data_IF_043929677673
#
_entry.id   IF_043929677673
#
_cell.length_a   1.000
_cell.length_b   1.000
_cell.length_c   1.000
_cell.angle_alpha   90.00
_cell.angle_beta   90.00
_cell.angle_gamma   90.00
#
_symmetry.space_group_name_H-M   'P 1'
#
loop_
_entity.id
_entity.type
_entity.pdbx_description
1 polymer ?
#
# COMPACT_ATOMS: atom_id res chain seq x y z
N UNK A 1 -27.76 51.94 -4.13
CA UNK A 1 -28.16 50.40 -4.85
C UNK A 1 -26.57 50.47 -5.09
N UNK A 2 -25.65 49.75 -4.76
CA UNK A 2 -24.65 49.29 -5.40
C UNK A 2 -24.63 47.74 -5.75
N UNK A 3 -24.86 46.77 -7.28
CA UNK A 3 -25.04 45.46 -7.58
C UNK A 3 -24.13 45.07 -6.97
N UNK A 4 -23.50 43.98 -6.10
CA UNK A 4 -22.64 43.13 -6.04
C UNK A 4 -22.76 41.75 -7.02
N UNK A 5 -21.72 41.49 -7.98
CA UNK A 5 -21.74 40.64 -9.07
C UNK A 5 -20.93 39.71 -8.04
N UNK A 6 -22.01 38.70 -8.37
CA UNK A 6 -21.39 37.16 -7.75
C UNK A 6 -20.35 36.42 -8.55
N UNK A 7 -18.78 36.63 -8.95
CA UNK A 7 -18.41 36.13 -9.75
C UNK A 7 -18.48 34.05 -8.89
N UNK A 8 -18.98 33.36 -9.98
CA UNK A 8 -19.25 32.27 -9.83
C UNK A 8 -17.96 31.43 -10.42
N UNK A 9 -17.03 31.15 -9.73
CA UNK A 9 -15.71 30.41 -10.35
C UNK A 9 -16.09 29.40 -10.64
N UNK A 10 -16.10 28.23 -11.32
CA UNK A 10 -16.78 26.87 -12.24
C UNK A 10 -14.88 26.54 -12.53
N UNK A 11 -14.18 26.16 -11.21
CA UNK A 11 -13.52 25.69 -11.12
C UNK A 11 -13.54 23.98 -12.10
N UNK A 12 -12.92 24.22 -13.40
CA UNK A 12 -13.14 23.15 -14.21
C UNK A 12 -12.01 21.96 -13.52
N UNK A 13 -12.36 20.67 -12.76
CA UNK A 13 -11.61 20.19 -11.59
C UNK A 13 -11.54 19.08 -13.23
N UNK A 14 -10.53 19.05 -14.03
CA UNK A 14 -9.34 17.68 -15.08
C UNK A 14 -9.26 16.85 -13.78
N UNK A 15 -10.27 15.60 -13.65
CA UNK A 15 -9.44 14.79 -13.11
C UNK A 15 -8.66 13.86 -14.42
N UNK A 16 -7.63 13.83 -14.47
CA UNK A 16 -6.47 12.57 -14.83
C UNK A 16 -6.70 11.53 -13.81
N UNK A 17 -7.87 10.48 -14.73
CA UNK A 17 -7.72 9.10 -14.04
C UNK A 17 -6.61 8.73 -14.32
N UNK A 18 -5.89 8.48 -13.76
CA UNK A 18 -4.73 7.64 -13.89
C UNK A 18 -4.72 6.26 -13.46
N UNK A 19 -4.98 5.25 -14.66
CA UNK A 19 -5.40 4.13 -14.47
C UNK A 19 -3.92 3.13 -13.98
N UNK A 20 -3.76 2.55 -13.45
CA UNK A 20 -2.52 1.14 -13.15
C UNK A 20 -3.08 0.31 -14.25
N UNK A 21 -2.46 0.57 -15.32
CA UNK A 21 -2.60 -0.16 -16.46
C UNK A 21 -1.09 -0.57 -16.44
N UNK A 22 -1.63 -2.48 -17.03
CA UNK A 22 -0.02 -3.16 -16.94
C UNK A 22 -0.24 -2.72 -18.80
N UNK A 23 1.14 -1.69 -19.11
CA UNK A 23 1.73 -1.45 -20.52
C UNK A 23 2.33 -2.30 -21.22
N UNK A 24 1.74 -3.45 -21.74
CA UNK A 24 2.56 -4.20 -22.46
C UNK A 24 3.20 -3.29 -23.60
N UNK A 25 4.29 -2.83 -23.58
CA UNK A 25 5.14 -2.31 -25.03
C UNK A 25 4.84 -3.55 -26.42
N UNK A 26 4.47 -2.67 -27.48
CA UNK A 26 4.47 -3.20 -28.31
C UNK A 26 5.31 -3.97 -29.14
N UNK A 27 5.40 -5.36 -29.00
CA UNK A 27 7.00 -6.18 -29.85
C UNK A 27 6.93 -6.01 -31.32
N UNK A 28 7.32 -5.03 -31.56
CA UNK A 28 8.10 -4.74 -33.13
C UNK A 28 8.80 -5.61 -33.64
N UNK A 29 8.62 -7.29 -34.13
CA UNK A 29 9.38 -8.23 -34.76
C UNK A 29 8.96 -8.90 -35.77
N UNK A 30 9.36 -8.25 -37.25
CA UNK A 30 9.16 -8.84 -38.12
C UNK A 30 9.23 -10.04 -38.18
N UNK A 31 8.38 -11.04 -39.31
CA UNK A 31 8.87 -12.31 -39.57
C UNK A 31 10.27 -12.87 -39.97
N UNK A 32 10.54 -14.59 -39.68
CA UNK A 32 10.07 -15.73 -40.52
C UNK A 32 11.07 -16.57 -40.15
N UNK A 33 9.37 -17.92 -40.25
CA UNK A 33 10.03 -19.60 -40.67
C UNK A 33 11.18 -19.84 -39.51
N UNK A 34 10.88 -21.14 -39.45
CA UNK A 34 11.56 -22.71 -39.70
C UNK A 34 12.20 -23.01 -38.53
N UNK A 35 11.46 -23.71 -37.88
CA UNK A 35 12.69 -25.39 -37.46
C UNK A 35 12.33 -25.22 -35.82
N UNK A 36 11.38 -26.20 -35.50
CA UNK A 36 11.94 -27.58 -34.60
C UNK A 36 13.45 -27.35 -33.20
N UNK A 37 12.38 -27.54 -32.39
CA UNK A 37 12.92 -28.66 -31.19
C UNK A 37 13.51 -27.74 -30.04
N UNK A 38 13.46 -27.89 -28.91
CA UNK A 38 13.97 -27.91 -27.47
C UNK A 38 13.85 -27.10 -26.73
N UNK A 39 12.65 -27.49 -25.71
CA UNK A 39 12.95 -26.69 -24.34
C UNK A 39 13.82 -25.71 -23.41
N UNK A 40 13.43 -24.63 -23.11
CA UNK A 40 13.94 -23.75 -22.76
C UNK A 40 12.93 -22.60 -22.26
N UNK A 41 12.10 -22.52 -20.75
CA UNK A 41 10.90 -22.06 -21.01
C UNK A 41 12.19 -20.53 -20.09
N UNK A 42 12.87 -19.96 -20.95
CA UNK A 42 13.09 -18.64 -20.04
C UNK A 42 12.07 -17.66 -19.94
N UNK A 43 11.11 -17.37 -19.10
CA UNK A 43 10.47 -16.72 -18.97
C UNK A 43 11.00 -15.02 -18.75
N UNK A 44 10.85 -14.63 -19.14
CA UNK A 44 11.56 -12.73 -19.64
C UNK A 44 10.34 -12.15 -18.86
N UNK A 45 9.77 -12.30 -17.74
CA UNK A 45 8.76 -11.48 -17.05
C UNK A 45 8.87 -10.00 -16.98
N UNK A 46 8.44 -9.55 -18.11
CA UNK A 46 8.50 -7.95 -18.53
C UNK A 46 7.84 -7.74 -16.46
N UNK A 47 8.48 -7.03 -16.15
CA UNK A 47 7.82 -6.39 -14.36
C UNK A 47 7.06 -5.29 -14.76
N UNK A 48 5.66 -5.47 -14.55
CA UNK A 48 4.59 -4.48 -14.38
C UNK A 48 4.89 -3.02 -14.05
N UNK A 49 5.23 -1.82 -15.41
CA UNK A 49 5.45 -0.52 -14.85
C UNK A 49 4.19 -0.12 -13.90
N UNK A 50 4.34 -0.43 -12.32
CA UNK A 50 3.52 0.35 -11.95
C UNK A 50 3.11 2.02 -12.06
N UNK A 51 2.33 2.28 -11.96
CA UNK A 51 1.95 4.35 -12.22
C UNK A 51 2.30 4.80 -10.80
N UNK A 52 2.99 5.73 -10.45
CA UNK A 52 3.32 6.69 -9.35
C UNK A 52 3.41 8.20 -9.23
N UNK A 53 2.53 8.32 -8.71
CA UNK A 53 2.71 9.91 -7.81
C UNK A 53 3.43 10.20 -7.47
N UNK A 54 3.93 11.53 -8.39
CA UNK A 54 4.93 12.65 -7.33
C UNK A 54 4.24 14.00 -6.54
N UNK A 55 3.92 13.70 -5.42
CA UNK A 55 3.36 14.57 -4.19
C UNK A 55 4.40 16.23 -4.46
N UNK A 56 5.28 16.01 -4.67
CA UNK A 56 6.46 17.08 -4.20
C UNK A 56 6.84 17.04 -3.11
N UNK A 57 6.55 16.00 -2.24
CA UNK A 57 7.15 15.76 -1.20
C UNK A 57 8.66 16.02 -0.66
N UNK A 58 9.04 16.50 0.40
CA UNK A 58 10.53 16.64 0.67
C UNK A 58 11.11 15.85 0.54
N UNK A 59 10.91 14.57 0.42
CA UNK A 59 11.90 13.32 0.89
C UNK A 59 12.36 12.87 -0.98
N UNK A 60 11.40 13.48 -1.85
CA UNK A 60 11.38 13.47 -3.47
C UNK A 60 10.69 11.44 -3.64
N UNK A 61 10.24 11.06 -2.47
CA UNK A 61 9.12 9.52 -2.59
C UNK A 61 7.99 9.94 -3.52
N UNK A 62 7.79 9.03 -4.34
CA UNK A 62 6.89 8.80 -5.07
C UNK A 62 6.15 7.36 -4.57
N UNK A 63 4.51 7.86 -4.77
CA UNK A 63 3.45 6.80 -4.18
C UNK A 63 2.95 5.87 -5.05
N UNK A 64 3.07 5.01 -5.14
CA UNK A 64 1.62 3.89 -6.28
C UNK A 64 0.60 4.62 -6.19
N UNK A 65 -0.16 4.83 -7.42
CA UNK A 65 -1.45 5.17 -7.86
C UNK A 65 -2.80 3.94 -7.00
N UNK A 66 -2.31 3.30 -7.14
CA UNK A 66 -3.30 1.79 -6.92
C UNK A 66 -2.43 1.30 -5.06
N UNK A 67 -3.56 0.41 -5.23
CA UNK A 67 -3.26 -0.58 -3.58
C UNK A 67 -2.15 -2.06 -4.25
N UNK A 68 -1.40 -2.57 -3.68
CA UNK A 68 -0.91 -3.85 -4.54
C UNK A 68 -2.21 -4.73 -4.44
N UNK A 69 -2.10 -5.66 -5.60
CA UNK A 69 -3.04 -6.75 -5.94
C UNK A 69 -4.52 -5.76 -6.55
N UNK A 70 -4.28 -4.67 -6.95
CA UNK A 70 -5.70 -3.53 -7.45
C UNK A 70 -5.00 -3.12 -8.91
N UNK A 71 -5.80 -2.71 -9.85
CA UNK A 71 -5.64 -2.00 -11.12
C UNK A 71 -6.05 -1.00 -11.54
N UNK A 72 -6.39 -0.29 -10.07
CA UNK A 72 -7.21 1.09 -9.93
C UNK A 72 -7.05 2.01 -8.84
N UNK A 73 -7.09 3.33 -8.61
CA UNK A 73 -6.75 3.55 -7.66
C UNK A 73 -7.84 3.96 -6.80
N UNK A 74 -9.14 3.17 -7.23
CA UNK A 74 -10.51 3.04 -6.06
C UNK A 74 -10.44 1.50 -6.15
N UNK A 75 -9.66 0.75 -6.74
CA UNK A 75 -9.24 -1.01 -5.69
C UNK A 75 -9.03 -1.10 -4.55
N UNK A 76 -9.37 -1.61 -3.90
CA UNK A 76 -8.94 -2.22 -2.43
C UNK A 76 -7.69 -3.07 -2.36
N UNK A 77 -7.42 -3.93 -3.70
CA UNK A 77 -5.87 -4.51 -3.41
C UNK A 77 -6.51 -5.59 -2.77
N UNK A 78 -5.08 -6.42 -2.32
CA UNK A 78 -4.81 -7.66 -1.70
C UNK A 78 -4.91 -7.22 0.16
N UNK A 79 -4.75 -7.80 0.43
CA UNK A 79 -4.78 -7.54 2.24
C UNK A 79 -3.42 -8.76 2.99
N UNK A 80 -2.39 -7.97 3.53
CA UNK A 80 -1.27 -8.30 4.13
C UNK A 80 -1.67 -8.65 5.58
N UNK A 81 -0.73 -9.91 6.26
CA UNK A 81 -0.64 -9.75 7.58
C UNK A 81 0.97 -8.94 7.51
N UNK A 82 1.29 -8.28 8.44
CA UNK A 82 2.49 -7.70 8.34
C UNK A 82 3.65 -8.21 8.57
N UNK A 83 4.70 -8.26 7.25
CA UNK A 83 5.84 -9.01 7.09
C UNK A 83 5.28 -10.01 6.51
N UNK A 84 4.23 -10.55 6.02
CA UNK A 84 3.55 -11.53 4.30
C UNK A 84 3.47 -10.78 3.53
N UNK A 85 3.86 -11.66 2.35
CA UNK A 85 4.04 -11.23 0.86
C UNK A 85 2.82 -11.45 0.05
N UNK A 86 2.07 -12.35 1.05
CA UNK A 86 0.63 -13.46 0.03
C UNK A 86 -0.44 -13.18 0.87
N UNK A 87 -1.45 -12.83 0.12
CA UNK A 87 -3.28 -12.73 1.04
C UNK A 87 -3.51 -14.23 1.26
N UNK A 88 -4.20 -14.26 2.48
CA UNK A 88 -4.60 -15.54 2.70
C UNK A 88 -6.33 -15.58 3.50
N UNK A 89 -7.05 -16.65 3.67
CA UNK A 89 -8.01 -17.13 3.77
C UNK A 89 -8.47 -16.27 5.31
N UNK A 90 -7.42 -16.36 6.75
CA UNK A 90 -7.52 -16.23 7.75
C UNK A 90 -6.34 -15.36 7.97
N UNK A 91 -6.80 -14.31 9.25
CA UNK A 91 -5.68 -13.52 9.73
C UNK A 91 -5.75 -13.59 11.31
N UNK A 92 -5.06 -14.14 11.94
CA UNK A 92 -5.15 -14.51 13.33
C UNK A 92 -3.67 -14.52 13.49
N UNK A 93 -3.37 -15.12 15.15
CA UNK A 93 -1.94 -15.73 15.55
C UNK A 93 -1.94 -16.87 15.19
N UNK A 94 -2.92 -18.13 14.96
CA UNK A 94 -2.05 -18.94 14.33
C UNK A 94 -2.19 -19.30 13.20
N UNK A 95 -2.48 -18.18 12.38
CA UNK A 95 -2.28 -18.26 10.62
C UNK A 95 -0.76 -17.00 10.58
N UNK A 96 -0.13 -16.12 11.31
CA UNK A 96 0.84 -15.84 11.09
C UNK A 96 2.07 -16.17 11.00
N UNK A 97 2.87 -16.04 9.79
CA UNK A 97 3.75 -16.70 9.59
C UNK A 97 5.25 -16.88 10.46
N UNK A 98 5.50 -15.15 11.27
CA UNK A 98 6.55 -15.23 11.92
C UNK A 98 6.52 -15.14 13.44
N UNK A 99 5.37 -16.54 13.70
CA UNK A 99 4.96 -16.70 14.98
C UNK A 99 4.89 -18.50 14.93
N UNK A 100 4.97 -18.67 16.06
CA UNK A 100 4.60 -20.22 16.25
C UNK A 100 3.04 -20.75 16.92
N UNK A 101 2.00 -20.22 15.81
CA UNK A 101 0.29 -19.92 16.04
C UNK A 101 0.61 -18.99 17.58
N UNK A 102 1.13 -18.10 18.15
CA UNK A 102 0.58 -17.23 19.85
C UNK A 102 1.58 -15.78 19.60
N UNK A 103 0.93 -15.17 19.69
CA UNK A 103 1.41 -13.54 19.97
C UNK A 103 3.19 -13.37 20.69
N UNK A 104 3.11 -14.09 22.29
CA UNK A 104 4.31 -14.67 22.76
C UNK A 104 5.15 -15.91 22.25
N UNK A 105 5.19 -16.15 20.86
CA UNK A 105 5.69 -16.98 20.15
C UNK A 105 6.16 -16.58 19.20
N UNK A 106 6.74 -15.14 18.61
CA UNK A 106 7.27 -15.07 17.98
C UNK A 106 8.72 -15.45 17.02
N UNK A 107 8.86 -15.70 15.97
CA UNK A 107 10.41 -15.78 15.12
C UNK A 107 10.88 -15.04 14.23
N UNK A 108 10.39 -13.65 13.80
CA UNK A 108 10.83 -12.91 13.31
C UNK A 108 10.20 -10.99 13.86
N UNK A 109 11.03 -10.49 13.89
CA UNK A 109 10.90 -8.81 14.23
C UNK A 109 10.68 -8.98 15.89
N UNK A 110 11.21 -9.24 16.40
CA UNK A 110 11.43 -9.51 17.92
C UNK A 110 12.52 -9.16 18.26
N UNK A 111 12.21 -7.69 19.78
CA UNK A 111 12.76 -7.26 19.92
C UNK A 111 13.10 -7.69 21.90
N UNK A 112 11.78 -8.28 22.25
CA UNK A 112 11.93 -9.24 23.79
C UNK A 112 11.96 -10.56 23.56
N UNK A 113 13.12 -11.16 24.57
CA UNK A 113 12.81 -12.51 24.37
C UNK A 113 11.77 -13.05 25.51
N UNK A 114 10.86 -12.63 26.21
CA UNK A 114 9.63 -12.76 26.75
C UNK A 114 8.60 -13.56 25.88
N UNK A 115 8.48 -13.07 24.40
CA UNK A 115 7.59 -12.85 23.53
C UNK A 115 8.04 -13.82 22.17
N UNK A 116 9.47 -14.19 22.36
CA UNK A 116 10.67 -14.71 21.49
C UNK A 116 10.15 -16.47 21.59
N UNK A 117 9.90 -17.24 20.09
CA UNK A 117 9.84 -18.51 20.49
C UNK A 117 11.47 -19.19 21.11
N UNK A 118 11.50 -19.71 21.59
CA UNK A 118 12.86 -20.10 22.86
C UNK A 118 13.34 -18.93 23.14
N UNK A 119 13.22 -17.82 22.89
CA UNK A 119 13.54 -16.60 23.76
C UNK A 119 14.10 -15.88 22.76
N UNK A 120 14.10 -15.93 21.81
CA UNK A 120 14.67 -15.54 20.25
C UNK A 120 14.32 -14.12 20.20
N UNK A 121 15.59 -13.13 19.68
CA UNK A 121 15.84 -11.84 19.38
C UNK A 121 16.53 -11.65 18.32
N UNK A 122 15.89 -10.66 17.59
CA UNK A 122 16.50 -10.48 16.21
C UNK A 122 16.61 -8.62 16.19
N UNK A 123 16.15 -8.07 16.54
CA UNK A 123 15.77 -6.49 17.04
C UNK A 123 15.10 -5.84 16.01
N UNK A 124 14.91 -6.45 14.85
CA UNK A 124 14.70 -5.82 13.46
C UNK A 124 13.60 -4.68 13.29
N UNK A 125 13.74 -3.97 13.41
CA UNK A 125 12.42 -2.90 13.72
C UNK A 125 11.94 -1.94 11.88
N UNK A 126 12.32 -2.86 10.95
CA UNK A 126 11.95 -2.54 9.62
C UNK A 126 11.62 -4.07 8.97
N UNK A 127 10.53 -3.68 7.95
CA UNK A 127 10.72 -5.11 7.37
C UNK A 127 11.85 -5.03 6.61
N UNK A 128 12.68 -6.38 6.39
CA UNK A 128 12.89 -6.79 5.46
C UNK A 128 12.66 -6.79 3.91
N UNK A 129 13.76 -6.62 2.64
CA UNK A 129 12.47 -6.66 1.36
C UNK A 129 11.67 -8.29 1.18
N UNK A 130 12.39 -9.04 2.03
CA UNK A 130 11.86 -10.68 1.87
C UNK A 130 10.88 -10.45 2.22
N UNK A 131 10.17 -9.90 3.36
CA UNK A 131 8.99 -9.99 3.74
C UNK A 131 7.96 -8.45 3.56
N UNK A 132 8.41 -7.80 2.85
CA UNK A 132 8.03 -6.64 2.38
C UNK A 132 6.82 -6.92 0.91
N UNK A 133 5.58 -6.64 1.54
CA UNK A 133 4.47 -7.35 0.09
C UNK A 133 4.70 -6.28 -0.75
N UNK A 134 4.93 -5.18 -1.22
CA UNK A 134 5.13 -4.37 -2.37
C UNK A 134 6.80 -5.02 -3.40
N UNK A 135 7.63 -5.19 -2.40
CA UNK A 135 8.65 -5.83 -3.00
C UNK A 135 8.73 -7.00 -3.32
N UNK A 136 7.53 -7.98 -2.94
CA UNK A 136 7.56 -9.10 -3.18
C UNK A 136 6.64 -9.21 -4.97
N UNK A 137 5.84 -8.42 -4.44
CA UNK A 137 4.56 -8.28 -5.74
C UNK A 137 5.24 -7.50 -6.75
N UNK A 138 5.70 -6.36 -6.58
CA UNK A 138 6.46 -5.40 -7.89
C UNK A 138 7.84 -5.30 -8.57
N UNK A 139 8.30 -5.91 -7.87
CA UNK A 139 9.95 -5.67 -7.27
C UNK A 139 11.07 -4.91 -6.75
N UNK A 140 12.24 -5.05 -6.84
CA UNK A 140 12.79 -4.17 -5.75
C UNK A 140 12.96 -2.48 -5.42
N UNK A 141 12.18 -2.18 -6.87
CA UNK A 141 12.00 -0.55 -6.58
C UNK A 141 10.79 0.10 -5.68
N UNK A 142 10.19 -1.16 -5.56
CA UNK A 142 9.09 -0.69 -4.35
C UNK A 142 8.98 -1.06 -3.36
N UNK A 143 8.57 -0.74 -2.04
CA UNK A 143 8.22 -0.83 -0.47
C UNK A 143 7.16 -0.56 0.02
N UNK A 144 6.81 -1.17 1.14
CA UNK A 144 6.10 -0.95 1.96
C UNK A 144 6.59 0.56 2.52
N UNK A 145 5.78 1.46 2.78
CA UNK A 145 6.20 2.70 3.15
C UNK A 145 6.96 2.56 5.03
N UNK A 146 7.66 3.39 5.33
CA UNK A 146 7.73 3.42 6.50
C UNK A 146 6.85 4.54 7.58
N UNK A 147 7.14 4.44 8.85
CA UNK A 147 6.52 5.21 9.56
C UNK A 147 6.24 6.63 9.37
N UNK A 148 7.50 6.96 8.72
CA UNK A 148 8.28 7.85 8.38
C UNK A 148 7.24 9.17 6.99
N UNK A 149 7.66 7.71 6.14
CA UNK A 149 6.85 8.15 4.92
C UNK A 149 5.78 9.13 4.94
N UNK A 150 4.31 7.78 5.37
CA UNK A 150 3.45 8.09 6.05
C UNK A 150 3.38 9.94 7.23
N UNK A 151 4.35 10.05 7.98
CA UNK A 151 4.31 11.23 8.94
C UNK A 151 4.44 12.32 7.84
N UNK A 152 5.02 11.96 6.85
CA UNK A 152 5.39 13.09 6.08
C UNK A 152 4.29 13.51 4.69
N UNK A 153 3.58 12.26 4.50
CA UNK A 153 2.10 12.27 3.42
C UNK A 153 1.49 13.31 4.19
N UNK A 154 1.34 13.08 5.15
CA UNK A 154 0.22 13.39 6.23
C UNK A 154 0.53 14.63 6.54
N UNK A 155 1.73 15.59 6.77
CA UNK A 155 2.32 16.51 7.26
C UNK A 155 2.36 17.49 6.18
N UNK A 156 2.85 17.09 4.92
CA UNK A 156 2.57 17.85 3.33
C UNK A 156 1.82 17.81 2.38
N UNK A 157 0.41 17.36 2.81
CA UNK A 157 -0.48 17.25 2.39
C UNK A 157 -1.91 17.77 2.84
N UNK A 158 -3.37 18.06 2.13
CA UNK A 158 -4.35 18.33 2.59
C UNK A 158 -5.15 17.29 2.03
N UNK A 159 -5.85 16.28 3.39
CA UNK A 159 -6.65 15.37 3.24
C UNK A 159 -8.01 15.51 3.10
N UNK A 160 -8.99 15.06 2.48
CA UNK A 160 -9.98 15.16 2.51
C UNK A 160 -10.99 14.10 1.85
N UNK A 161 -11.90 14.05 2.80
CA UNK A 161 -13.09 12.83 2.46
C UNK A 161 -13.78 13.26 1.24
N UNK A 162 -13.59 11.86 0.11
CA UNK A 162 -14.38 11.86 -1.02
C UNK A 162 -14.72 10.17 -1.13
N UNK A 163 -15.47 10.79 -2.76
CA UNK A 163 -15.99 9.36 -3.39
C UNK A 163 -15.83 9.40 -4.55
N UNK A 164 -14.64 8.64 -5.06
CA UNK A 164 -14.35 8.71 -6.15
C UNK A 164 -14.48 7.43 -7.11
N UNK A 165 -15.37 7.51 -8.44
CA UNK A 165 -16.03 6.37 -8.94
C UNK A 165 -16.82 5.46 -8.18
N UNK A 166 -18.07 6.30 -7.33
CA UNK A 166 -18.81 5.01 -6.26
C UNK A 166 -17.95 4.72 -4.98
N UNK A 167 -16.57 4.62 -4.97
CA UNK A 167 -15.56 4.34 -4.16
C UNK A 167 -15.77 5.25 -2.86
N UNK A 168 -15.49 5.13 -1.65
CA UNK A 168 -15.33 6.38 -0.55
C UNK A 168 -14.11 6.44 -0.21
N UNK A 169 -13.61 7.10 0.10
CA UNK A 169 -11.64 7.61 0.49
C UNK A 169 -11.36 8.89 1.08
N UNK A 170 -10.29 8.67 1.36
CA UNK A 170 -9.93 10.16 1.01
C UNK A 170 -8.60 10.60 0.49
N UNK A 171 -8.61 11.97 0.04
CA UNK A 171 -7.72 12.49 -1.01
C UNK A 171 -6.91 12.94 -0.47
N UNK A 172 -6.02 13.12 -0.62
CA UNK A 172 -4.39 13.29 -0.43
C UNK A 172 -4.06 14.81 -1.48
N UNK A 173 -4.12 16.03 -1.22
CA UNK A 173 -3.59 17.07 -2.40
C UNK A 173 -2.27 17.54 -2.03
N UNK A 174 -1.65 17.72 -2.30
CA UNK A 174 0.11 18.00 -2.67
C UNK A 174 -0.20 19.41 -3.14
N UNK A 175 0.95 20.21 -2.61
CA UNK A 175 0.94 21.53 -2.84
C UNK A 175 0.97 22.15 -4.72
N UNK A 176 1.91 20.75 -5.13
CA UNK A 176 1.97 20.69 -6.46
C UNK A 176 0.97 20.38 -7.56
N UNK A 177 -0.40 20.49 -6.48
CA UNK A 177 -1.66 20.25 -7.43
C UNK A 177 -1.80 18.64 -7.60
N UNK A 178 -0.88 17.98 -7.55
CA UNK A 178 -1.10 16.52 -7.91
C UNK A 178 -1.73 15.71 -6.53
N UNK A 179 -2.49 14.48 -6.59
CA UNK A 179 -3.17 14.16 -5.60
C UNK A 179 -3.19 12.70 -5.35
N UNK A 180 -3.33 11.76 -4.07
CA UNK A 180 -3.11 10.80 -3.92
C UNK A 180 -4.73 10.18 -2.78
N UNK A 181 -5.46 9.13 -3.82
CA UNK A 181 -6.85 8.68 -3.56
C UNK A 181 -6.07 7.52 -2.96
N UNK A 182 -6.85 7.42 -1.49
CA UNK A 182 -6.44 5.96 -0.58
C UNK A 182 -7.92 5.24 -0.50
N UNK A 183 -8.75 4.76 -1.02
CA UNK A 183 -9.83 3.76 -0.78
C UNK A 183 -10.15 3.35 1.22
N UNK A 184 -11.54 3.58 1.05
CA UNK A 184 -11.45 2.52 2.52
C UNK A 184 -12.15 1.43 2.33
N UNK A 185 -10.39 0.77 2.45
CA UNK A 185 -10.45 -0.64 1.91
C UNK A 185 -10.80 -1.85 3.23
N UNK A 186 -11.46 -1.06 4.24
CA UNK A 186 -11.48 -1.55 5.31
C UNK A 186 -10.38 -2.69 5.84
N UNK A 187 -10.09 -3.64 6.66
CA UNK A 187 -9.29 -4.38 6.88
C UNK A 187 -9.74 -6.33 7.15
N UNK A 188 -8.68 -6.86 7.61
CA UNK A 188 -9.28 -8.32 7.67
C UNK A 188 -9.26 -8.68 9.18
N UNK A 189 -9.77 -9.98 9.39
CA UNK A 189 -9.91 -9.76 11.15
C UNK A 189 -10.09 -11.48 11.26
N UNK A 190 -9.63 -12.27 11.49
CA UNK A 190 -9.52 -14.11 11.50
C UNK A 190 -10.51 -14.29 9.72
N UNK A 191 -11.42 -14.73 9.29
CA UNK A 191 -12.11 -15.11 7.81
C UNK A 191 -13.08 -14.16 7.28
N UNK A 192 -12.80 -12.86 8.33
CA UNK A 192 -14.09 -11.74 8.13
C UNK A 192 -13.50 -10.02 7.05
N UNK A 193 -14.10 -9.83 6.31
CA UNK A 193 -13.97 -8.46 5.66
C UNK A 193 -14.40 -7.14 6.78
N UNK A 194 -13.89 -6.61 7.23
CA UNK A 194 -14.44 -5.58 8.26
C UNK A 194 -14.39 -4.23 7.66
N UNK A 195 -15.27 -2.96 7.72
CA UNK A 195 -15.47 -2.07 7.52
C UNK A 195 -15.27 -1.46 6.03
N UNK A 196 -15.37 -2.16 5.00
CA UNK A 196 -15.08 -1.81 4.24
C UNK A 196 -16.14 -0.77 3.61
N UNK A 197 -15.37 0.18 3.17
CA UNK A 197 -15.95 1.60 2.41
C UNK A 197 -16.52 2.41 3.93
N UNK A 198 -16.15 2.21 5.04
CA UNK A 198 -16.36 2.89 6.11
C UNK A 198 -15.09 3.62 6.84
N UNK A 199 -14.26 2.76 6.74
CA UNK A 199 -12.06 3.50 6.93
C UNK A 199 -11.75 2.28 6.20
N UNK A 200 -10.00 2.97 6.05
CA UNK A 200 -9.12 1.81 5.58
C UNK A 200 -7.84 2.25 6.35
N UNK A 201 -7.43 0.63 6.39
CA UNK A 201 -5.98 0.75 7.18
C UNK A 201 -5.06 0.32 6.29
N UNK A 202 -3.69 0.99 6.35
CA UNK A 202 -2.41 0.66 5.31
C UNK A 202 -1.21 0.30 6.08
N UNK A 203 -0.48 -0.73 6.11
CA UNK A 203 0.38 -1.22 6.51
C UNK A 203 1.24 -0.13 6.42
N UNK A 204 2.45 -0.01 7.77
CA UNK A 204 3.67 0.73 7.14
C UNK A 204 4.85 -0.64 7.22
N UNK A 205 5.93 -0.73 7.17
CA UNK A 205 6.83 -1.58 6.79
C UNK A 205 8.05 -1.14 8.38
N UNK A 206 7.68 -0.34 9.35
CA UNK A 206 8.01 0.22 10.64
C UNK A 206 7.50 -0.69 12.03
N UNK A 207 8.29 -1.75 12.62
CA UNK A 207 7.66 -2.26 13.81
C UNK A 207 7.30 -0.85 14.77
N UNK A 208 6.32 -1.29 15.42
CA UNK A 208 6.11 -0.18 16.64
C UNK A 208 6.35 -0.41 17.87
N UNK A 209 6.01 -2.09 18.80
CA UNK A 209 6.62 -2.21 19.90
C UNK A 209 5.74 -4.03 20.00
N UNK A 210 6.65 -4.38 20.56
CA UNK A 210 6.14 -6.06 21.27
C UNK A 210 5.85 -6.63 20.17
N UNK A 211 4.15 -7.23 19.53
CA UNK A 211 4.30 -7.94 18.64
C UNK A 211 2.72 -6.83 17.70
N UNK A 212 3.21 -5.46 17.82
CA UNK A 212 2.68 -4.49 17.18
C UNK A 212 3.20 -3.81 15.83
N UNK A 213 3.17 -3.83 14.83
CA UNK A 213 3.26 -2.50 13.63
C UNK A 213 2.73 -1.28 13.79
N UNK A 214 3.46 -0.16 12.89
CA UNK A 214 2.44 0.88 12.96
C UNK A 214 1.31 0.80 11.45
N UNK A 215 0.30 1.64 11.34
CA UNK A 215 -0.50 2.04 10.03
C UNK A 215 -0.86 2.66 10.01
N UNK A 216 -1.23 3.35 8.66
CA UNK A 216 -1.54 4.90 8.81
C UNK A 216 -3.51 4.46 8.26
N UNK A 217 -4.40 5.13 9.29
CA UNK A 217 -5.54 4.78 9.11
C UNK A 217 -6.52 5.95 8.54
N UNK A 218 -7.07 5.83 7.16
CA UNK A 218 -8.37 6.58 6.93
C UNK A 218 -9.95 6.45 6.89
N UNK A 219 -10.44 7.34 7.80
CA UNK A 219 -12.00 7.34 8.27
C UNK A 219 -12.62 8.34 7.20
N UNK A 220 -13.30 8.11 6.81
CA UNK A 220 -14.74 9.26 5.52
C UNK A 220 -14.83 10.13 6.46
N UNK A 221 -15.72 9.89 7.74
CA UNK A 221 -16.12 10.45 8.48
C UNK A 221 -15.33 11.55 9.76
N UNK A 222 -14.16 10.59 10.37
CA UNK A 222 -13.53 11.34 11.09
C UNK A 222 -11.73 11.67 11.12
N UNK A 223 -11.41 11.75 10.25
CA UNK A 223 -10.31 12.23 9.62
C UNK A 223 -9.18 10.53 9.10
N UNK A 224 -7.90 11.40 9.46
CA UNK A 224 -6.52 9.98 9.21
C UNK A 224 -6.01 10.19 10.24
N UNK A 225 -5.01 9.11 10.13
CA UNK A 225 -3.96 8.96 11.77
C UNK A 225 -3.11 8.34 11.88
N UNK A 226 -2.12 8.03 12.47
CA UNK A 226 -1.01 6.85 12.50
C UNK A 226 -1.74 6.40 13.44
N UNK A 227 -1.36 4.68 13.87
CA UNK A 227 -1.63 3.83 14.81
C UNK A 227 -0.94 2.70 14.50
N UNK A 228 -0.91 1.72 15.56
CA UNK A 228 -0.22 0.40 15.96
C UNK A 228 -1.18 -0.65 15.78
N UNK A 229 -1.05 -1.69 15.51
CA UNK A 229 -2.35 -3.16 15.42
C UNK A 229 -1.39 -3.86 15.42
N UNK A 230 -2.43 -4.99 15.92
CA UNK A 230 -1.56 -6.74 15.86
C UNK A 230 -0.96 -7.10 14.60
N UNK A 231 -0.02 -7.58 14.49
CA UNK A 231 0.63 -8.35 13.13
C UNK A 231 -0.11 -9.03 12.39
N UNK A 232 -1.02 -9.86 13.05
CA UNK A 232 -1.75 -10.69 12.05
C UNK A 232 -2.66 -10.18 11.61
N UNK A 233 -3.16 -8.82 11.54
CA UNK A 233 -4.24 -8.50 10.96
C UNK A 233 -3.88 -8.28 9.61
N UNK A 234 -5.38 -7.98 8.57
CA UNK A 234 -4.70 -7.96 6.93
C UNK A 234 -5.16 -6.62 6.56
N UNK A 235 -4.11 -5.88 6.55
CA UNK A 235 -4.33 -4.64 6.05
C UNK A 235 -3.32 -4.25 4.48
N UNK A 236 -4.17 -3.41 3.90
CA UNK A 236 -4.15 -3.27 2.34
C UNK A 236 -2.46 -2.40 2.16
N UNK A 237 -1.51 -2.64 1.33
CA UNK A 237 -0.50 -1.59 1.30
C UNK A 237 -0.82 -0.91 -0.13
N UNK A 238 -0.29 0.69 0.49
CA UNK A 238 -0.30 1.56 -0.61
C UNK A 238 1.50 1.48 -0.89
N UNK A 239 2.83 0.83 -1.80
CA UNK A 239 3.36 1.00 -1.50
C UNK A 239 4.08 2.26 -2.19
N UNK A 240 5.49 2.55 -2.12
CA UNK A 240 6.18 3.97 -2.33
C UNK A 240 7.60 3.57 -3.43
N UNK A 241 8.29 4.66 -3.98
CA UNK A 241 9.20 4.53 -4.33
C UNK A 241 10.40 5.38 -4.38
N UNK A 242 11.82 5.47 -4.53
CA UNK A 242 12.64 6.47 -4.80
C UNK A 242 12.24 7.09 -5.99
N UNK A 243 12.19 8.96 -6.12
CA UNK A 243 12.65 8.68 -7.57
C UNK A 243 13.81 8.85 -8.14
N UNK A 244 14.06 8.45 -9.14
CA UNK A 244 15.03 8.05 -10.01
C UNK A 244 15.77 8.99 -10.34
#
# INVERSE_FOLDING_TARGET
MKATRLFTLLALLLMFAAGCTKTDEPNNGGGNNGGDNGGGNNGGGTTPVMESVDLGLPSGTLWAACNVGADTPEGYGDYFAWGETSPKSTYNWTTYQHCNGNFNQLTKYCSNSELGYNGFVDNLTTLEPIDDAATANWGDEWRTPTHADWQELYDNTNGTSVTQNGVKGWLFTATNGNSLFLPAAGCRWGDQHLANGNYGEYWSSSFFDLYCAWYFSIDPASGSYLGNNDRFYGFSVRAVRSAK
#
